data_IF_546554414099
#
_entry.id   IF_546554414099
#
_cell.length_a   1.000
_cell.length_b   1.000
_cell.length_c   1.000
_cell.angle_alpha   90.00
_cell.angle_beta   90.00
_cell.angle_gamma   90.00
#
_symmetry.space_group_name_H-M   'P 1'
#
loop_
_entity.id
_entity.type
_entity.pdbx_description
1 polymer ?
#
# COMPACT_ATOMS: atom_id res chain seq x y z
N UNK A 1 -3.88 42.59 49.42
CA UNK A 1 -2.34 42.86 48.63
C UNK A 1 -3.05 41.37 48.08
N UNK A 2 -3.41 41.69 46.66
CA UNK A 2 -3.18 39.92 45.65
C UNK A 2 -1.97 40.28 45.02
N UNK A 3 -1.26 39.40 44.92
CA UNK A 3 0.17 39.09 44.54
C UNK A 3 -0.13 38.60 43.16
N UNK A 4 -0.25 39.03 41.68
CA UNK A 4 0.00 38.41 40.42
C UNK A 4 1.06 37.75 40.41
N UNK A 5 1.34 36.58 40.49
CA UNK A 5 2.03 35.64 39.91
C UNK A 5 2.08 35.53 38.18
N UNK A 6 3.23 35.63 37.68
CA UNK A 6 3.77 35.68 36.28
C UNK A 6 3.45 33.87 36.22
N UNK A 7 2.48 33.53 35.03
CA UNK A 7 2.52 32.47 34.53
C UNK A 7 3.89 31.38 34.00
N UNK A 8 4.44 30.50 34.50
CA UNK A 8 5.81 29.98 33.80
C UNK A 8 5.51 29.35 32.14
N UNK A 9 6.48 30.21 31.37
CA UNK A 9 6.42 29.71 30.08
C UNK A 9 6.23 28.43 29.69
N UNK A 10 5.13 28.45 28.98
CA UNK A 10 4.65 26.88 28.31
C UNK A 10 5.50 26.08 27.59
N UNK A 11 6.65 26.06 26.97
CA UNK A 11 7.76 25.27 26.61
C UNK A 11 8.20 24.65 27.41
N UNK A 12 8.23 25.00 28.92
CA UNK A 12 8.85 24.27 30.14
C UNK A 12 7.72 23.39 30.63
N UNK A 13 6.55 23.54 30.18
CA UNK A 13 5.77 22.25 30.71
C UNK A 13 5.66 20.99 29.65
N UNK A 14 5.58 19.57 29.92
CA UNK A 14 6.48 18.18 29.07
C UNK A 14 4.76 18.59 28.24
N UNK A 15 3.50 18.93 28.79
CA UNK A 15 2.23 18.60 27.74
C UNK A 15 2.04 19.59 26.94
N UNK A 16 3.22 20.51 26.74
CA UNK A 16 3.71 21.32 25.29
C UNK A 16 3.99 20.59 23.92
N UNK A 17 4.59 19.62 24.68
CA UNK A 17 6.17 19.03 23.70
C UNK A 17 4.83 17.68 23.46
N UNK A 18 3.61 17.15 23.76
CA UNK A 18 2.93 16.31 23.19
C UNK A 18 1.60 16.63 22.48
N UNK A 19 1.19 18.17 22.66
CA UNK A 19 0.53 18.65 21.59
C UNK A 19 1.23 18.78 19.86
N UNK A 20 2.50 19.41 20.55
CA UNK A 20 3.62 19.54 19.11
C UNK A 20 4.02 18.61 18.85
N UNK A 21 4.46 17.55 19.00
CA UNK A 21 5.16 16.55 19.09
C UNK A 21 4.28 15.04 18.16
N UNK A 22 2.74 15.56 18.19
CA UNK A 22 2.19 14.47 17.35
C UNK A 22 1.91 14.96 15.48
N UNK A 23 2.29 16.53 15.02
CA UNK A 23 2.26 17.54 13.91
C UNK A 23 3.45 16.99 13.39
N UNK A 24 4.29 17.67 14.77
CA UNK A 24 5.88 17.33 14.08
C UNK A 24 6.05 15.74 13.67
N UNK A 25 6.05 14.80 14.15
CA UNK A 25 6.68 13.84 13.57
C UNK A 25 5.89 13.38 12.51
N UNK A 26 4.70 13.65 11.80
CA UNK A 26 4.01 13.32 10.74
C UNK A 26 4.78 14.18 9.59
N UNK A 27 5.34 15.74 9.95
CA UNK A 27 5.80 16.47 9.05
C UNK A 27 7.13 15.61 8.79
N UNK A 28 7.97 15.34 9.83
CA UNK A 28 9.39 14.27 9.60
C UNK A 28 9.09 13.34 9.35
N UNK A 29 8.12 12.72 9.18
CA UNK A 29 7.62 11.18 8.34
C UNK A 29 7.42 11.33 6.92
N UNK A 30 6.72 12.84 6.20
CA UNK A 30 6.07 12.81 5.47
C UNK A 30 7.43 12.99 4.39
N UNK A 31 8.49 13.38 5.20
CA UNK A 31 9.95 13.95 4.24
C UNK A 31 10.69 12.68 4.41
N UNK A 32 10.30 11.52 5.59
CA UNK A 32 11.22 10.73 5.01
C UNK A 32 10.74 9.69 4.33
N UNK A 33 9.01 9.74 3.97
CA UNK A 33 8.81 9.06 2.73
C UNK A 33 8.80 9.60 1.60
N UNK A 34 9.06 11.17 1.28
CA UNK A 34 9.62 12.01 0.25
C UNK A 34 10.92 11.38 -0.41
N UNK A 35 12.00 11.28 1.00
CA UNK A 35 13.34 10.87 0.73
C UNK A 35 13.39 9.50 0.18
N UNK A 36 12.82 8.49 0.71
CA UNK A 36 12.90 6.83 -0.04
C UNK A 36 12.36 7.02 -0.96
N UNK A 37 11.44 7.73 -1.64
CA UNK A 37 10.64 7.76 -2.97
C UNK A 37 11.55 8.45 -3.90
N UNK A 38 12.78 9.54 -3.28
CA UNK A 38 13.63 9.22 -4.59
C UNK A 38 14.96 8.91 -4.35
N UNK A 39 15.29 8.25 -3.49
CA UNK A 39 16.50 7.89 -3.09
C UNK A 39 16.00 5.72 -3.63
N UNK A 40 14.97 5.78 -3.42
CA UNK A 40 14.68 3.83 -3.80
C UNK A 40 13.36 4.30 -4.78
N UNK A 41 13.39 4.49 -6.01
CA UNK A 41 12.39 4.34 -6.47
C UNK A 41 11.85 2.68 -7.32
N UNK A 42 10.59 2.54 -7.04
CA UNK A 42 10.19 1.25 -6.99
C UNK A 42 10.59 0.96 -8.30
N UNK A 43 11.08 -0.49 -9.07
CA UNK A 43 11.51 -0.42 -10.66
C UNK A 43 10.40 -1.17 -11.07
N UNK A 44 9.90 -0.39 -12.35
CA UNK A 44 9.25 -0.42 -13.00
C UNK A 44 8.45 -2.18 -13.30
N UNK A 45 7.22 -2.52 -12.91
CA UNK A 45 6.98 -3.94 -12.95
C UNK A 45 7.07 -4.41 -14.35
N UNK A 46 7.89 -4.87 -14.84
CA UNK A 46 7.59 -5.85 -16.07
C UNK A 46 6.68 -6.57 -16.20
N UNK A 47 5.29 -6.37 -16.45
CA UNK A 47 4.32 -7.11 -16.78
C UNK A 47 5.01 -8.26 -17.57
N UNK A 48 5.45 -8.33 -18.79
CA UNK A 48 5.88 -9.27 -19.94
C UNK A 48 6.26 -10.24 -18.96
N UNK A 49 7.93 -9.88 -18.09
CA UNK A 49 9.02 -10.77 -17.72
C UNK A 49 8.12 -11.59 -16.42
N UNK A 50 7.16 -11.05 -16.08
CA UNK A 50 6.28 -11.39 -14.65
C UNK A 50 5.38 -12.63 -15.38
N UNK A 51 4.53 -12.17 -16.47
CA UNK A 51 3.61 -12.91 -17.37
C UNK A 51 4.64 -14.48 -17.62
N UNK A 52 6.06 -13.72 -18.44
CA UNK A 52 6.25 -14.95 -18.87
C UNK A 52 7.20 -16.41 -17.92
N UNK A 53 7.62 -15.45 -16.41
CA UNK A 53 7.98 -16.47 -15.45
C UNK A 53 6.88 -17.09 -14.56
N UNK A 54 5.15 -16.60 -14.46
CA UNK A 54 4.34 -17.31 -14.62
C UNK A 54 3.68 -18.27 -15.83
N UNK A 55 4.48 -18.17 -16.61
CA UNK A 55 4.36 -19.53 -17.95
C UNK A 55 5.45 -20.44 -17.86
N UNK A 56 5.93 -19.89 -17.05
CA UNK A 56 7.42 -20.41 -17.17
C UNK A 56 7.45 -21.86 -16.05
N UNK A 57 6.84 -21.25 -15.02
CA UNK A 57 6.49 -22.29 -13.61
C UNK A 57 5.03 -22.99 -13.53
N UNK A 58 4.73 -23.11 -15.35
CA UNK A 58 3.31 -24.05 -15.34
C UNK A 58 3.55 -25.29 -15.48
N UNK A 59 3.82 -26.47 -14.67
CA UNK A 59 3.27 -27.39 -14.69
C UNK A 59 2.52 -28.29 -15.65
N UNK A 60 2.42 -29.32 -16.34
CA UNK A 60 1.53 -29.24 -17.52
C UNK A 60 0.30 -29.52 -17.21
N UNK A 61 -0.53 -29.25 -18.46
CA UNK A 61 -2.33 -28.56 -17.92
C UNK A 61 -3.14 -29.35 -17.16
N UNK A 62 -2.48 -31.17 -17.27
CA UNK A 62 -3.44 -31.88 -16.62
C UNK A 62 -3.67 -31.86 -15.38
N UNK A 63 -2.86 -31.23 -14.50
CA UNK A 63 -2.79 -31.21 -12.90
C UNK A 63 -3.50 -29.86 -13.11
N UNK A 64 -3.67 -28.79 -13.57
CA UNK A 64 -4.36 -27.63 -13.10
C UNK A 64 -5.56 -27.45 -13.94
N UNK A 65 -6.25 -28.28 -14.74
CA UNK A 65 -8.01 -28.37 -14.98
C UNK A 65 -8.34 -29.06 -13.88
N UNK A 66 -7.74 -29.47 -12.88
CA UNK A 66 -8.69 -30.36 -11.49
C UNK A 66 -8.70 -28.96 -10.95
N UNK A 67 -8.12 -27.40 -10.63
CA UNK A 67 -8.10 -26.12 -9.74
C UNK A 67 -8.53 -25.67 -10.53
N UNK A 68 -9.31 -24.73 -10.27
CA UNK A 68 -9.98 -23.83 -11.38
C UNK A 68 -8.54 -22.52 -11.51
N UNK A 69 -8.73 -22.90 -12.76
CA UNK A 69 -8.63 -20.94 -13.57
C UNK A 69 -7.49 -19.94 -12.99
N UNK A 70 -6.46 -19.96 -12.93
CA UNK A 70 -5.47 -18.67 -12.15
C UNK A 70 -5.48 -17.24 -13.33
N UNK A 71 -6.54 -16.85 -13.55
CA UNK A 71 -6.21 -15.64 -14.22
C UNK A 71 -5.90 -14.65 -13.25
N UNK A 72 -5.07 -13.43 -13.96
CA UNK A 72 -5.00 -12.40 -13.18
C UNK A 72 -6.16 -11.95 -12.74
N UNK A 73 -6.01 -11.30 -11.12
CA UNK A 73 -7.31 -11.16 -10.07
C UNK A 73 -8.17 -10.25 -10.58
N UNK A 74 -7.89 -8.95 -11.70
CA UNK A 74 -8.37 -7.88 -12.88
C UNK A 74 -9.26 -8.68 -13.67
N UNK A 75 -8.68 -9.72 -14.30
CA UNK A 75 -9.15 -10.50 -15.87
C UNK A 75 -10.11 -11.42 -15.06
N UNK A 76 -10.57 -11.96 -13.90
CA UNK A 76 -11.31 -13.11 -13.37
C UNK A 76 -12.53 -12.43 -12.79
N UNK A 77 -12.28 -10.58 -12.84
CA UNK A 77 -13.19 -9.91 -12.35
C UNK A 77 -13.95 -9.79 -13.18
N UNK A 78 -13.33 -9.15 -14.28
CA UNK A 78 -14.14 -8.85 -15.99
C UNK A 78 -14.51 -10.37 -16.35
N UNK A 79 -14.47 -11.11 -16.25
CA UNK A 79 -14.80 -12.45 -17.02
C UNK A 79 -15.88 -12.90 -16.34
N UNK A 80 -15.80 -12.86 -14.55
CA UNK A 80 -17.12 -13.04 -13.96
C UNK A 80 -18.25 -12.45 -14.15
N UNK A 81 -17.55 -10.80 -14.40
CA UNK A 81 -18.91 -9.81 -14.45
C UNK A 81 -20.18 -10.24 -16.23
N UNK A 82 -18.87 -10.68 -17.35
CA UNK A 82 -19.41 -11.01 -18.22
C UNK A 82 -20.40 -12.37 -18.29
N UNK A 83 -20.31 -13.42 -17.60
CA UNK A 83 -21.49 -14.68 -18.05
C UNK A 83 -21.07 -14.85 -19.06
N UNK A 84 -20.85 -16.73 -18.85
CA UNK A 84 -20.90 -17.08 -20.02
C UNK A 84 -22.79 -17.25 -20.43
N UNK A 85 -23.38 -16.01 -20.99
CA UNK A 85 -24.25 -16.06 -21.76
C UNK A 85 -24.35 -17.11 -22.97
N UNK A 86 -24.14 -18.61 -22.48
CA UNK A 86 -25.13 -19.23 -23.34
C UNK A 86 -24.12 -19.92 -23.90
N UNK A 87 -24.02 -21.53 -23.74
CA UNK A 87 -23.47 -22.61 -24.61
C UNK A 87 -24.60 -23.30 -23.47
N UNK A 88 -25.46 -24.12 -24.01
CA UNK A 88 -26.58 -24.84 -24.20
C UNK A 88 -25.31 -25.84 -25.22
N UNK A 89 -25.01 -26.87 -24.71
CA UNK A 89 -25.30 -28.23 -25.53
C UNK A 89 -24.86 -29.07 -24.34
#
# INVERSE_FOLDING_TARGET
MNATSTPPAAWREPMVWLVVGGPATVVVASFFTLALAIHHPDPPLDLHATAQHAADDAEPADVRAHSGDIVPAMVARNHAATGTAGVKQ
#
